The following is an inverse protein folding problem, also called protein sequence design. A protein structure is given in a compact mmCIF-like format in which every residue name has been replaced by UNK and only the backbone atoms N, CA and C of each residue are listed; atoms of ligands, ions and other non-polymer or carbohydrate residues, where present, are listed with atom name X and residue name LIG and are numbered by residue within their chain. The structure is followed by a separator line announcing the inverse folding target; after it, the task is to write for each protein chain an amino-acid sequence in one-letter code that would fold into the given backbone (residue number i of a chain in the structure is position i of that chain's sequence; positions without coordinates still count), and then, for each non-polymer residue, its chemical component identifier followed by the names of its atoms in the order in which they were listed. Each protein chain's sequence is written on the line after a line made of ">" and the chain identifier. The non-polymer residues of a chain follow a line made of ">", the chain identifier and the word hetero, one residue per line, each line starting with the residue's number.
data_IF_708880860821
#
_entry.id   IF_708880860821
#
_cell.length_a   1.000
_cell.length_b   1.000
_cell.length_c   1.000
_cell.angle_alpha   90.00
_cell.angle_beta   90.00
_cell.angle_gamma   90.00
#
_symmetry.space_group_name_H-M   'P 1'
#
loop_
_entity.id
_entity.type
_entity.pdbx_description
1 polymer ?
#
# COMPACT_ATOMS: atom_id res chain seq x y z
N UNK A 1 20.74 114.04 24.56
CA UNK A 1 21.68 112.74 25.03
C UNK A 1 20.93 112.13 26.46
N UNK A 2 19.50 110.91 26.05
CA UNK A 2 18.49 110.80 26.60
C UNK A 2 19.35 109.49 27.96
N UNK A 3 20.25 109.59 28.91
CA UNK A 3 20.73 108.62 29.56
C UNK A 3 19.93 107.80 30.33
N UNK A 4 18.78 108.36 31.02
CA UNK A 4 18.03 108.14 31.67
C UNK A 4 16.53 107.37 31.16
N UNK A 5 16.20 107.32 29.86
CA UNK A 5 15.08 106.80 29.13
C UNK A 5 15.29 105.64 28.47
N UNK A 6 16.85 105.37 28.30
CA UNK A 6 17.48 104.17 27.57
C UNK A 6 17.70 102.84 29.20
N UNK A 7 18.49 103.81 29.92
CA UNK A 7 18.49 102.89 31.35
C UNK A 7 17.39 102.24 32.06
N UNK A 8 15.94 102.90 31.68
CA UNK A 8 14.99 102.39 32.22
C UNK A 8 13.92 100.82 30.99
N UNK A 9 14.42 101.24 29.94
CA UNK A 9 14.29 100.05 29.08
C UNK A 9 15.50 98.67 29.15
N UNK A 10 16.59 99.30 29.39
CA UNK A 10 17.63 98.48 29.33
C UNK A 10 17.48 97.49 30.58
N UNK A 11 16.96 98.12 31.92
CA UNK A 11 16.27 97.20 32.83
C UNK A 11 15.06 95.92 32.73
N UNK A 12 14.08 96.71 31.96
CA UNK A 12 12.67 95.82 31.45
C UNK A 12 12.89 95.23 30.71
N UNK A 13 13.99 95.51 29.65
CA UNK A 13 14.37 94.19 28.81
C UNK A 13 15.34 93.02 29.56
N UNK A 14 16.11 93.29 30.14
CA UNK A 14 16.96 92.71 31.14
C UNK A 14 16.07 91.70 32.28
N UNK A 15 15.42 92.59 32.70
CA UNK A 15 14.59 91.78 33.99
C UNK A 15 13.45 90.90 32.74
N UNK A 16 12.94 90.93 31.98
CA UNK A 16 12.34 89.58 30.37
C UNK A 16 13.29 88.94 30.26
N UNK A 17 14.43 89.06 29.87
CA UNK A 17 15.62 88.08 29.66
C UNK A 17 15.71 87.29 31.08
N UNK A 18 15.65 87.39 31.95
CA UNK A 18 16.22 86.80 33.50
C UNK A 18 14.88 86.24 33.81
N UNK A 19 13.59 86.82 33.34
CA UNK A 19 12.39 85.94 33.48
C UNK A 19 12.77 84.71 32.41
N UNK A 20 12.46 84.99 31.26
CA UNK A 20 12.82 83.80 30.04
C UNK A 20 13.67 83.03 30.77
N UNK A 21 14.69 83.32 30.69
CA UNK A 21 15.92 82.11 31.39
C UNK A 21 15.49 81.35 32.81
N UNK A 22 14.85 81.82 33.87
CA UNK A 22 14.15 81.15 35.07
C UNK A 22 12.84 80.42 34.65
N UNK A 23 12.29 80.73 33.47
CA UNK A 23 11.12 80.03 32.69
C UNK A 23 11.40 78.84 32.01
N UNK A 24 12.29 79.04 31.27
CA UNK A 24 13.21 77.62 31.14
C UNK A 24 14.08 76.62 31.62
N UNK A 25 14.64 77.75 33.09
CA UNK A 25 14.88 76.36 34.34
C UNK A 25 13.96 76.11 34.79
N UNK A 26 13.07 76.63 35.07
CA UNK A 26 11.57 75.88 35.64
C UNK A 26 10.98 75.03 34.65
N UNK A 27 11.20 75.26 33.44
CA UNK A 27 10.06 73.98 32.95
C UNK A 27 10.95 72.92 32.57
N UNK A 28 12.63 73.30 32.18
CA UNK A 28 13.32 72.11 32.11
C UNK A 28 13.07 70.76 33.17
N UNK A 29 12.92 71.10 34.05
CA UNK A 29 12.97 70.53 35.05
C UNK A 29 11.40 69.63 35.52
N UNK A 30 10.47 69.75 34.63
CA UNK A 30 9.28 68.79 34.51
C UNK A 30 9.11 67.65 34.40
N UNK A 31 9.91 66.50 35.68
CA UNK A 31 9.36 65.28 35.41
C UNK A 31 8.57 64.27 36.17
N UNK A 32 7.17 64.87 35.80
CA UNK A 32 5.58 64.23 36.11
C UNK A 32 5.47 63.10 36.62
N UNK A 33 5.28 62.09 37.44
CA UNK A 33 4.86 60.98 37.28
C UNK A 33 3.41 60.60 36.57
N UNK A 34 3.66 59.25 35.31
CA UNK A 34 3.07 58.80 34.45
C UNK A 34 2.85 57.75 34.80
N UNK A 35 1.40 57.12 34.28
CA UNK A 35 1.26 55.58 34.50
C UNK A 35 1.06 54.87 32.76
N UNK A 36 1.98 54.01 32.67
CA UNK A 36 1.88 53.05 31.36
C UNK A 36 1.62 52.04 31.24
N UNK A 37 1.06 51.36 30.59
CA UNK A 37 0.90 50.06 30.22
C UNK A 37 1.99 49.13 29.89
N UNK A 38 3.19 48.57 29.86
CA UNK A 38 3.88 48.05 29.47
C UNK A 38 3.69 46.61 28.58
N UNK A 39 3.80 46.61 27.56
CA UNK A 39 3.72 45.30 26.66
C UNK A 39 4.07 44.34 26.56
N UNK A 40 3.91 43.41 26.88
CA UNK A 40 4.53 41.96 25.64
C UNK A 40 5.69 41.66 26.55
N UNK A 41 5.61 41.64 27.82
CA UNK A 41 6.29 41.28 29.06
C UNK A 41 6.62 39.81 28.71
N UNK A 42 7.78 38.88 28.46
CA UNK A 42 7.93 37.86 28.51
C UNK A 42 7.35 36.82 29.67
N UNK A 43 6.77 35.70 30.10
CA UNK A 43 6.67 35.22 31.47
C UNK A 43 7.22 33.98 31.02
N UNK A 44 8.29 33.75 31.95
CA UNK A 44 9.09 32.10 32.15
C UNK A 44 8.45 31.44 32.73
N UNK A 45 8.08 30.41 32.39
CA UNK A 45 7.36 29.19 32.98
C UNK A 45 8.15 28.23 33.78
N UNK A 46 8.16 28.04 34.92
CA UNK A 46 9.01 27.39 35.87
C UNK A 46 8.46 25.53 36.33
N UNK A 47 9.23 25.13 36.88
CA UNK A 47 8.07 23.88 37.10
C UNK A 47 7.40 22.84 36.08
N UNK A 48 7.52 22.99 34.96
CA UNK A 48 7.11 22.26 33.58
C UNK A 48 6.97 20.87 33.88
N UNK A 49 8.01 20.56 33.87
CA UNK A 49 8.22 18.75 34.28
C UNK A 49 7.23 18.34 35.55
N UNK A 50 7.19 19.27 36.28
CA UNK A 50 6.21 18.45 37.83
C UNK A 50 4.54 18.06 37.29
N UNK A 51 4.27 18.61 35.40
CA UNK A 51 2.98 18.33 35.25
C UNK A 51 3.04 17.10 34.50
N UNK A 52 4.13 16.31 34.05
CA UNK A 52 4.40 15.02 33.91
C UNK A 52 4.24 14.18 34.74
N UNK A 53 4.46 13.93 36.18
CA UNK A 53 3.89 13.89 37.29
C UNK A 53 2.56 13.87 37.88
N UNK A 54 2.16 14.48 37.52
CA UNK A 54 0.58 14.68 37.51
C UNK A 54 -0.69 13.93 36.02
N UNK A 55 0.53 13.87 35.01
CA UNK A 55 -0.35 13.14 34.06
C UNK A 55 -0.93 13.95 33.17
N UNK A 56 -0.03 15.25 32.94
CA UNK A 56 0.03 15.90 32.54
C UNK A 56 1.04 16.86 31.49
N UNK A 57 0.60 17.53 30.48
CA UNK A 57 1.64 18.36 29.47
C UNK A 57 0.78 19.59 29.04
N UNK A 58 1.75 20.47 28.72
CA UNK A 58 1.20 21.46 28.30
C UNK A 58 1.41 21.53 27.07
N UNK A 59 -0.51 22.23 26.25
CA UNK A 59 -0.40 22.69 25.01
C UNK A 59 0.64 23.41 24.50
N UNK A 60 1.40 23.59 23.45
CA UNK A 60 1.86 24.96 22.66
C UNK A 60 3.33 25.19 23.25
N UNK A 61 3.98 26.47 22.90
CA UNK A 61 5.58 26.68 23.32
C UNK A 61 5.47 27.66 24.66
N UNK A 62 6.45 26.99 25.54
CA UNK A 62 6.34 27.69 26.76
C UNK A 62 6.91 29.32 26.79
N UNK A 63 7.15 29.49 25.50
CA UNK A 63 8.01 30.90 25.42
C UNK A 63 7.19 32.08 24.82
N UNK A 64 6.03 31.34 24.31
CA UNK A 64 4.75 32.43 23.93
C UNK A 64 3.87 33.02 24.59
N UNK A 65 4.31 33.00 26.30
CA UNK A 65 3.26 33.82 27.03
C UNK A 65 4.13 35.06 27.44
N UNK A 66 3.09 36.23 27.44
CA UNK A 66 3.35 37.80 27.82
C UNK A 66 2.42 38.22 28.21
N UNK A 67 2.69 38.94 29.49
CA UNK A 67 1.68 39.76 30.00
C UNK A 67 1.72 41.42 29.95
N UNK A 68 0.71 42.38 30.45
CA UNK A 68 0.79 43.67 30.05
C UNK A 68 0.85 44.11 31.62
N UNK A 69 1.66 44.95 31.87
CA UNK A 69 1.97 45.52 33.46
C UNK A 69 1.47 46.94 33.58
N UNK A 70 0.62 47.62 34.46
CA UNK A 70 0.87 48.95 34.31
C UNK A 70 1.70 49.27 35.64
N UNK A 71 2.81 50.14 35.14
CA UNK A 71 3.80 50.75 35.90
C UNK A 71 3.68 52.11 36.07
N UNK A 72 3.35 52.92 36.99
CA UNK A 72 3.58 54.36 37.67
C UNK A 72 4.75 54.17 37.89
N UNK A 73 5.47 55.82 37.08
CA UNK A 73 7.09 56.56 37.84
C UNK A 73 7.25 57.86 36.95
N UNK A 74 8.54 58.32 37.16
CA UNK A 74 8.98 59.39 36.80
C UNK A 74 8.79 59.37 35.61
N UNK A 75 8.47 60.35 34.35
CA UNK A 75 8.40 60.20 33.11
C UNK A 75 9.55 60.10 32.43
N UNK A 76 11.05 60.38 32.96
CA UNK A 76 12.16 60.13 32.61
C UNK A 76 12.80 58.31 32.36
N UNK A 77 12.26 58.40 34.08
CA UNK A 77 12.28 56.43 34.03
C UNK A 77 11.80 55.28 33.06
N UNK A 78 9.98 55.98 33.40
CA UNK A 78 9.39 55.18 32.31
C UNK A 78 10.04 55.01 31.08
N UNK A 79 10.69 56.09 30.15
CA UNK A 79 10.88 56.33 29.07
C UNK A 79 12.08 55.37 28.83
N UNK A 80 12.78 54.90 29.75
CA UNK A 80 13.94 53.80 29.47
C UNK A 80 13.41 52.46 29.76
N UNK A 81 12.73 52.47 30.05
CA UNK A 81 12.13 50.81 30.47
C UNK A 81 11.61 49.99 29.24
N UNK A 82 12.17 48.30 29.07
CA UNK A 82 11.67 47.74 27.87
C UNK A 82 11.23 46.43 28.99
N UNK A 83 10.32 45.66 28.19
CA UNK A 83 9.70 45.13 28.72
C UNK A 83 10.90 43.67 29.29
N UNK A 84 11.64 43.70 28.18
CA UNK A 84 13.05 42.48 28.70
C UNK A 84 13.35 42.94 30.81
N UNK A 85 13.56 43.92 30.94
CA UNK A 85 13.77 44.84 32.34
C UNK A 85 13.12 44.19 33.01
N UNK A 86 11.85 43.19 33.09
CA UNK A 86 11.00 42.65 34.26
C UNK A 86 11.73 41.09 33.75
N UNK A 87 11.53 40.61 34.97
CA UNK A 87 11.85 39.32 35.58
C UNK A 87 10.42 38.73 36.16
N UNK A 88 9.69 37.83 34.86
CA UNK A 88 8.31 37.51 35.74
C UNK A 88 8.21 35.97 35.11
N UNK A 89 7.68 35.26 36.30
CA UNK A 89 7.53 33.87 36.42
C UNK A 89 6.35 33.46 36.47
N UNK A 90 5.78 32.13 36.11
CA UNK A 90 4.90 31.72 36.55
C UNK A 90 5.20 30.36 36.60
N UNK A 91 4.98 29.76 37.96
CA UNK A 91 5.39 28.35 38.38
C UNK A 91 4.00 27.31 38.43
N UNK A 92 4.23 26.44 37.96
CA UNK A 92 3.21 25.12 37.28
C UNK A 92 2.60 24.21 38.18
N UNK A 93 4.17 24.36 39.12
CA UNK A 93 4.10 23.27 39.98
C UNK A 93 3.20 23.46 41.43
N UNK A 94 2.72 24.70 41.66
CA UNK A 94 2.10 25.56 42.79
C UNK A 94 0.16 25.22 42.75
N UNK A 95 0.02 23.98 43.43
CA UNK A 95 -1.43 24.47 43.01
C UNK A 95 -2.41 22.76 42.36
N UNK A 96 -3.12 23.03 42.57
CA UNK A 96 -3.90 21.32 41.54
C UNK A 96 -3.94 21.72 40.30
N UNK A 97 -3.74 21.32 39.52
CA UNK A 97 -3.25 21.52 37.53
C UNK A 97 -4.86 20.37 37.38
N UNK A 98 -5.45 20.86 36.50
CA UNK A 98 -6.20 19.96 35.32
C UNK A 98 -6.31 19.99 34.37
N UNK A 99 -6.94 18.97 32.96
CA UNK A 99 -7.13 19.20 31.85
C UNK A 99 -7.59 20.62 31.53
N UNK A 100 -7.89 21.09 30.22
CA UNK A 100 -7.70 22.13 29.99
C UNK A 100 -7.48 23.36 30.48
N UNK A 101 -7.94 24.66 30.16
CA UNK A 101 -7.24 25.99 30.54
C UNK A 101 -7.18 26.29 31.99
N UNK A 102 -6.14 26.96 32.43
CA UNK A 102 -5.48 26.82 33.84
C UNK A 102 -5.03 28.54 33.86
N UNK A 103 -5.24 28.96 34.86
CA UNK A 103 -4.99 30.78 35.12
C UNK A 103 -3.55 30.70 36.12
N UNK A 104 -2.74 30.40 35.84
CA UNK A 104 -1.52 30.48 37.41
C UNK A 104 -1.10 31.91 37.08
N UNK A 105 -1.09 32.02 38.56
CA UNK A 105 -0.57 33.47 38.94
C UNK A 105 0.87 33.63 38.13
N UNK A 106 1.09 34.75 38.03
CA UNK A 106 2.37 35.31 37.79
C UNK A 106 3.21 36.44 39.00
N UNK A 107 4.40 35.90 39.26
CA UNK A 107 5.25 36.31 39.86
C UNK A 107 6.17 37.36 39.64
N UNK A 108 5.94 38.70 39.67
CA UNK A 108 7.39 39.87 39.71
C UNK A 108 8.70 39.19 40.31
N UNK A 109 9.58 38.81 39.95
CA UNK A 109 10.85 38.13 40.68
C UNK A 109 11.66 39.95 40.37
N UNK A 110 11.80 40.35 39.52
CA UNK A 110 12.56 42.08 39.67
C UNK A 110 11.73 42.71 38.55
N UNK A 111 12.50 43.85 38.72
CA UNK A 111 11.35 45.04 38.12
C UNK A 111 12.73 46.01 38.05
N UNK A 112 12.60 47.06 36.73
CA UNK A 112 13.24 48.58 36.92
C UNK A 112 13.05 49.46 37.82
N UNK A 113 14.66 49.77 38.02
CA UNK A 113 14.29 50.82 39.80
C UNK A 113 13.33 52.24 39.09
N UNK A 114 12.83 52.49 40.18
CA UNK A 114 12.19 54.07 39.90
C UNK A 114 10.70 53.98 39.32
N UNK A 115 10.27 53.00 39.41
CA UNK A 115 8.67 52.09 38.76
C UNK A 115 7.98 51.41 39.96
N UNK A 116 6.64 51.58 40.11
CA UNK A 116 6.00 51.04 41.58
C UNK A 116 4.85 50.10 40.01
N UNK A 117 4.81 49.31 40.54
CA UNK A 117 3.27 48.29 40.03
C UNK A 117 2.15 48.05 41.05
N UNK A 118 0.98 48.54 40.68
CA UNK A 118 0.07 48.42 41.37
C UNK A 118 -0.69 46.67 41.78
N UNK A 119 -0.43 46.47 42.74
CA UNK A 119 -0.56 45.36 43.41
C UNK A 119 -1.94 44.52 43.57
N UNK A 120 -1.98 43.88 41.67
CA UNK A 120 -2.87 43.55 41.33
C UNK A 120 -2.46 42.31 40.95
N UNK A 121 -3.05 41.26 41.20
CA UNK A 121 -2.87 39.68 40.95
C UNK A 121 -3.20 39.46 39.17
N UNK A 122 -2.05 38.86 38.78
CA UNK A 122 -1.86 39.03 37.12
C UNK A 122 -1.67 37.65 36.83
N UNK A 123 -2.56 36.99 36.27
CA UNK A 123 -2.29 35.97 35.74
C UNK A 123 -2.39 35.42 34.08
N UNK A 124 -1.42 34.94 33.78
CA UNK A 124 -1.49 33.76 32.48
C UNK A 124 -2.48 32.78 32.16
N UNK A 125 -3.08 32.42 31.30
CA UNK A 125 -4.17 31.09 30.76
C UNK A 125 -3.11 30.73 30.08
N UNK A 126 -3.10 28.94 30.64
CA UNK A 126 -2.44 27.93 30.12
C UNK A 126 -3.09 26.84 29.67
N UNK A 127 -3.06 26.13 28.66
CA UNK A 127 -3.86 25.24 27.84
C UNK A 127 -3.05 24.05 28.64
N UNK A 128 -3.66 22.81 29.27
CA UNK A 128 -3.06 21.73 30.10
C UNK A 128 -3.52 20.27 29.05
N UNK A 129 -3.29 19.69 28.42
CA UNK A 129 -4.12 18.22 28.04
C UNK A 129 -3.27 16.92 29.09
N UNK A 130 -4.04 15.73 29.12
CA UNK A 130 -3.36 14.59 29.79
C UNK A 130 -2.50 14.09 28.94
N UNK A 131 -1.32 13.75 29.99
CA UNK A 131 -0.42 13.20 28.90
C UNK A 131 -0.55 11.46 28.59
N UNK A 132 -0.04 11.22 27.42
CA UNK A 132 -0.55 9.57 27.28
C UNK A 132 0.85 8.97 26.33
N UNK A 133 0.98 7.83 26.53
CA UNK A 133 2.07 7.10 25.57
C UNK A 133 1.18 5.78 25.38
N UNK A 134 1.79 5.59 23.86
CA UNK A 134 1.34 4.82 23.08
C UNK A 134 2.34 4.46 22.46
N UNK A 135 2.57 2.48 22.40
CA UNK A 135 3.57 2.36 21.48
C UNK A 135 3.09 1.09 20.55
N UNK A 136 3.97 1.85 19.49
CA UNK A 136 3.62 1.38 17.84
C UNK A 136 4.96 0.97 17.56
N UNK A 137 4.73 -0.19 16.55
CA UNK A 137 5.23 -1.00 15.58
C UNK A 137 6.49 0.16 14.76
N UNK A 138 7.35 0.14 14.68
CA UNK A 138 7.93 0.74 13.33
C UNK A 138 7.84 -0.09 11.93
N UNK A 139 7.66 0.97 10.92
CA UNK A 139 7.06 0.00 9.43
C UNK A 139 8.85 0.98 8.41
N UNK A 140 9.27 0.59 7.93
CA UNK A 140 9.84 1.08 6.90
C UNK A 140 8.74 0.62 5.44
N UNK A 141 9.08 2.08 5.01
CA UNK A 141 7.91 2.86 4.11
C UNK A 141 9.19 2.74 2.64
N UNK A 142 9.47 1.88 1.59
CA UNK A 142 10.18 2.28 0.75
C UNK A 142 9.70 2.76 -0.36
N UNK A 143 10.70 3.95 -0.94
CA UNK A 143 10.62 4.45 -2.17
C UNK A 143 11.46 4.46 -3.45
N UNK A 144 10.87 4.14 -4.26
CA UNK A 144 12.06 3.89 -5.70
C UNK A 144 11.51 2.36 -6.08
N UNK A 145 12.37 1.57 -7.22
CA UNK A 145 12.58 0.37 -7.18
C UNK A 145 13.48 -0.61 -7.32
N UNK A 146 14.43 -1.29 -6.82
CA UNK A 146 15.26 -2.06 -6.92
C UNK A 146 15.69 -2.04 -8.48
N UNK A 147 17.01 -2.03 -8.81
CA UNK A 147 17.62 -2.17 -9.73
C UNK A 147 17.09 -3.69 -10.50
N UNK A 148 16.77 -3.85 -12.01
CA UNK A 148 16.33 -5.14 -12.41
C UNK A 148 17.55 -5.86 -12.59
N UNK A 149 17.30 -7.67 -12.14
CA UNK A 149 17.73 -8.40 -11.49
C UNK A 149 18.30 -8.57 -10.39
N UNK A 150 17.95 -7.61 -9.45
CA UNK A 150 18.04 -7.47 -8.28
C UNK A 150 16.61 -7.82 -7.72
N UNK A 151 16.70 -8.25 -5.74
CA UNK A 151 15.83 -8.68 -4.90
C UNK A 151 15.85 -7.92 -3.74
N UNK A 152 15.05 -7.63 -3.12
CA UNK A 152 15.71 -7.47 -1.60
C UNK A 152 14.65 -8.91 -0.77
N UNK A 153 15.49 -8.92 0.38
CA UNK A 153 15.39 -9.93 1.56
C UNK A 153 14.57 -9.56 2.41
N UNK A 154 14.28 -10.33 3.41
CA UNK A 154 13.49 -9.56 5.16
C UNK A 154 14.57 -8.42 5.70
N UNK A 155 13.84 -7.14 5.48
CA UNK A 155 14.81 -6.32 6.16
C UNK A 155 14.81 -6.09 7.92
N UNK A 156 15.26 -5.58 8.53
CA UNK A 156 15.33 -5.97 9.85
C UNK A 156 15.42 -4.16 10.50
N UNK A 157 14.79 -4.14 11.25
CA UNK A 157 14.95 -2.69 11.58
C UNK A 157 15.42 -2.54 13.31
N UNK A 158 15.62 -1.81 14.00
CA UNK A 158 16.21 -1.74 15.38
C UNK A 158 16.36 -0.42 15.94
N UNK A 159 15.51 -0.24 17.16
CA UNK A 159 14.27 -0.98 17.23
C UNK A 159 13.06 -1.59 16.64
N UNK A 160 12.56 -2.08 16.86
CA UNK A 160 11.36 -2.51 16.25
C UNK A 160 10.00 -1.43 16.51
N UNK A 161 10.03 -1.59 17.48
CA UNK A 161 8.65 -0.69 18.44
C UNK A 161 9.44 1.22 18.79
N UNK A 162 8.51 2.02 18.96
CA UNK A 162 8.40 3.19 19.16
C UNK A 162 7.91 3.37 20.15
N UNK A 163 8.26 4.37 21.15
CA UNK A 163 7.04 5.00 21.86
C UNK A 163 6.75 6.31 22.00
N UNK A 164 5.47 6.81 21.24
CA UNK A 164 5.10 8.00 21.32
C UNK A 164 4.40 8.18 22.63
N UNK A 165 4.92 9.09 22.75
CA UNK A 165 4.62 10.49 23.90
C UNK A 165 3.86 11.74 23.79
N UNK A 166 2.90 12.26 24.33
CA UNK A 166 2.04 13.48 23.77
C UNK A 166 0.69 13.79 24.26
N UNK A 167 -0.01 15.00 24.42
CA UNK A 167 -1.16 15.35 24.64
C UNK A 167 -2.03 14.18 23.75
N UNK A 168 -3.08 13.97 24.60
CA UNK A 168 -4.07 13.09 24.60
C UNK A 168 -4.97 13.27 23.07
N UNK A 169 -5.11 14.30 22.90
CA UNK A 169 -5.83 14.72 21.58
C UNK A 169 -4.68 14.62 20.18
N UNK A 170 -3.42 14.17 20.63
CA UNK A 170 -2.66 14.24 19.05
C UNK A 170 -2.43 12.77 19.33
N UNK A 171 -2.60 12.37 20.60
CA UNK A 171 -1.96 10.12 20.28
C UNK A 171 -3.49 10.23 19.67
N UNK A 172 -4.42 10.43 20.11
CA UNK A 172 -5.53 10.17 19.71
C UNK A 172 -5.95 10.09 17.62
N UNK A 173 -4.67 10.92 17.29
CA UNK A 173 -4.50 10.86 15.58
C UNK A 173 -3.50 9.83 15.14
N UNK A 174 -3.22 9.74 15.83
CA UNK A 174 -1.74 8.62 15.69
C UNK A 174 -2.29 7.33 15.04
N UNK A 175 -1.53 7.15 13.70
CA UNK A 175 -1.87 5.58 12.90
C UNK A 175 -1.08 4.97 13.32
N UNK A 176 -0.09 5.58 12.38
CA UNK A 176 1.71 4.59 12.50
C UNK A 176 2.74 5.48 13.08
N UNK A 177 3.47 5.00 12.33
CA UNK A 177 5.53 5.04 12.68
C UNK A 177 6.11 4.31 11.65
N UNK A 178 6.63 5.44 10.69
CA UNK A 178 6.97 5.14 9.91
C UNK A 178 8.78 5.44 9.17
N UNK A 179 9.90 4.83 8.88
CA UNK A 179 11.07 5.12 8.51
C UNK A 179 10.98 5.13 7.07
N UNK A 180 10.77 5.86 6.36
CA UNK A 180 11.32 6.04 4.73
C UNK A 180 13.14 5.77 4.07
N UNK A 181 12.89 4.69 3.34
CA UNK A 181 13.78 4.94 2.86
C UNK A 181 14.00 4.46 1.26
N UNK A 182 14.43 5.58 0.72
CA UNK A 182 14.50 5.25 -1.41
C UNK A 182 15.98 4.04 -1.27
N UNK A 183 15.11 3.17 -2.04
CA UNK A 183 16.01 2.00 -2.63
C UNK A 183 16.16 2.15 -4.05
N UNK A 184 16.20 3.25 -4.77
CA UNK A 184 16.44 3.40 -6.25
C UNK A 184 17.49 3.17 -6.43
N UNK A 185 18.16 1.89 -7.45
CA UNK A 185 18.77 1.19 -8.25
C UNK A 185 19.61 0.82 -7.25
N UNK A 186 19.58 0.33 -6.14
CA UNK A 186 20.21 -0.25 -5.06
C UNK A 186 20.62 -1.75 -5.86
N UNK A 187 21.50 -1.76 -5.52
CA UNK A 187 22.14 -3.44 -5.83
C UNK A 187 23.22 -4.10 -4.94
N UNK A 188 23.59 -3.24 -3.55
CA UNK A 188 24.06 -3.87 -2.84
C UNK A 188 23.49 -3.43 -1.30
N UNK A 189 23.70 -4.37 0.16
CA UNK A 189 22.86 -4.41 0.97
C UNK A 189 22.64 -2.69 1.75
N UNK A 190 22.25 -2.47 2.15
CA UNK A 190 21.81 -1.10 2.69
C UNK A 190 21.76 -1.30 4.08
N UNK A 191 22.34 -0.64 4.91
CA UNK A 191 22.80 -0.07 6.40
C UNK A 191 22.32 1.00 6.82
N UNK A 192 21.87 1.59 6.95
CA UNK A 192 21.44 3.24 7.61
C UNK A 192 20.40 3.45 8.85
N UNK A 193 20.75 4.69 9.54
CA UNK A 193 19.97 5.10 10.59
C UNK A 193 18.31 5.77 10.02
N UNK A 194 17.47 5.69 9.97
CA UNK A 194 16.38 6.84 9.64
C UNK A 194 15.88 7.34 10.56
N UNK A 195 15.44 8.65 10.34
CA UNK A 195 14.61 9.44 11.38
C UNK A 195 12.72 8.50 11.72
N UNK A 196 12.44 8.59 12.39
CA UNK A 196 10.67 7.72 12.45
C UNK A 196 10.22 9.02 12.44
N UNK A 197 8.68 9.03 11.47
CA UNK A 197 7.72 9.97 11.47
C UNK A 197 6.70 9.36 11.50
N UNK A 198 5.92 10.06 12.84
CA UNK A 198 4.89 9.74 13.36
C UNK A 198 3.69 10.16 11.94
N UNK A 199 3.05 9.43 11.99
CA UNK A 199 1.49 9.62 10.79
C UNK A 199 0.33 9.73 11.45
N UNK A 200 -0.91 10.26 10.82
CA UNK A 200 -2.34 10.26 11.33
C UNK A 200 -2.48 9.07 10.12
N UNK A 201 -4.04 9.39 9.93
CA UNK A 201 -4.83 7.96 9.30
C UNK A 201 -4.66 8.61 7.82
N UNK A 202 -4.52 9.80 7.73
CA UNK A 202 -4.36 10.14 6.31
C UNK A 202 -3.46 10.52 5.66
N UNK A 203 -2.05 9.80 6.32
CA UNK A 203 -0.81 10.01 5.96
C UNK A 203 -0.19 11.41 6.58
N UNK A 204 -0.54 12.23 7.03
CA UNK A 204 0.01 13.47 7.41
C UNK A 204 0.34 13.06 8.82
N UNK A 205 2.13 13.97 8.88
CA UNK A 205 2.78 13.92 10.08
C UNK A 205 2.25 14.76 11.42
N UNK A 206 2.14 14.16 12.05
CA UNK A 206 1.78 14.69 13.91
C UNK A 206 3.00 14.94 14.39
N UNK A 207 3.37 16.33 14.10
CA UNK A 207 4.71 17.17 14.81
C UNK A 207 4.70 17.30 16.41
N UNK A 208 3.32 17.07 16.83
CA UNK A 208 3.34 17.87 18.24
C UNK A 208 3.41 16.55 19.22
N UNK A 209 4.00 15.38 19.07
CA UNK A 209 4.61 14.31 20.12
C UNK A 209 5.79 14.16 19.79
N UNK A 210 6.08 13.08 20.83
CA UNK A 210 7.60 12.85 20.85
C UNK A 210 7.58 11.63 20.63
N UNK A 211 8.57 11.32 19.47
CA UNK A 211 8.47 9.52 19.25
C UNK A 211 10.06 9.16 20.03
N UNK A 212 10.05 8.08 20.38
CA UNK A 212 11.55 7.75 21.13
C UNK A 212 11.46 6.28 20.59
N UNK A 213 12.68 5.72 20.25
CA UNK A 213 13.56 6.84 19.79
C UNK A 213 13.49 7.88 18.62
N UNK A 214 14.46 8.28 18.67
CA UNK A 214 14.24 9.49 17.20
C UNK A 214 14.73 9.04 15.99
N UNK A 215 15.12 7.69 15.61
CA UNK A 215 15.76 6.92 15.03
C UNK A 215 16.01 5.91 14.91
N UNK A 216 16.19 4.73 14.13
CA UNK A 216 16.43 3.60 13.99
C UNK A 216 16.87 2.98 12.64
N UNK A 217 17.70 1.82 13.50
CA UNK A 217 18.84 1.05 12.20
C UNK A 217 18.09 -0.02 11.75
N UNK A 218 18.29 0.25 10.33
CA UNK A 218 17.52 -0.40 9.44
C UNK A 218 18.23 -0.96 8.68
N UNK A 219 18.35 -2.50 8.43
CA UNK A 219 19.12 -3.26 7.35
C UNK A 219 18.12 -3.67 6.46
N UNK A 220 18.70 -3.62 4.77
CA UNK A 220 17.49 -4.04 3.52
C UNK A 220 18.84 -5.00 3.26
N UNK A 221 18.76 -6.22 3.06
CA UNK A 221 19.82 -7.11 1.79
C UNK A 221 19.35 -7.16 1.20
N UNK A 222 20.35 -6.69 -0.13
CA UNK A 222 20.08 -6.85 -1.75
C UNK A 222 21.03 -7.83 -2.12
N UNK A 223 20.52 -8.86 -3.19
CA UNK A 223 20.83 -9.76 -3.40
C UNK A 223 20.79 -9.81 -5.46
N UNK A 224 21.50 -10.58 -5.80
CA UNK A 224 21.28 -10.75 -7.43
C UNK A 224 19.79 -11.79 -7.13
N UNK A 225 18.97 -11.23 -7.88
CA UNK A 225 17.30 -12.20 -8.44
C UNK A 225 17.28 -12.67 -9.68
N UNK A 226 16.84 -13.56 -9.97
CA UNK A 226 16.24 -13.79 -11.45
C UNK A 226 14.75 -14.28 -11.14
N UNK A 227 14.27 -14.35 -12.39
CA UNK A 227 13.03 -14.98 -12.72
C UNK A 227 13.06 -16.36 -13.50
N UNK A 228 12.94 -17.52 -12.98
CA UNK A 228 12.79 -18.62 -13.90
C UNK A 228 11.79 -19.47 -13.60
N UNK A 229 11.60 -20.35 -14.97
CA UNK A 229 10.62 -20.68 -14.98
C UNK A 229 10.44 -22.33 -14.18
N UNK A 230 9.21 -22.74 -13.37
CA UNK A 230 9.04 -24.31 -13.14
C UNK A 230 8.89 -25.26 -14.48
N UNK A 231 9.47 -26.41 -14.37
CA UNK A 231 9.97 -27.01 -15.09
C UNK A 231 8.97 -28.46 -14.35
N UNK A 232 7.92 -28.78 -14.81
CA UNK A 232 6.94 -29.69 -14.16
C UNK A 232 7.80 -31.16 -14.66
N UNK A 233 8.08 -31.94 -13.78
CA UNK A 233 9.02 -33.10 -14.37
C UNK A 233 7.48 -34.60 -13.79
N UNK A 234 7.68 -34.92 -15.10
CA UNK A 234 6.53 -36.27 -14.97
C UNK A 234 7.23 -37.30 -14.72
N UNK A 235 6.47 -38.50 -14.53
CA UNK A 235 6.77 -39.90 -14.71
C UNK A 235 5.70 -40.60 -14.32
N UNK A 236 5.95 -41.85 -14.91
CA UNK A 236 5.43 -43.23 -15.27
C UNK A 236 4.60 -42.44 -16.65
N UNK A 237 3.44 -43.31 -16.62
CA UNK A 237 2.53 -43.10 -17.99
C UNK A 237 0.80 -43.35 -18.04
N UNK A 238 0.43 -42.49 -18.31
CA UNK A 238 -1.37 -42.02 -18.14
C UNK A 238 -1.50 -43.66 -18.71
N UNK A 239 -2.65 -44.02 -17.64
CA UNK A 239 -3.67 -45.05 -18.40
C UNK A 239 -4.41 -44.60 -19.83
N UNK A 240 -4.80 -46.33 -20.06
CA UNK A 240 -5.17 -46.60 -21.63
C UNK A 240 -5.98 -46.04 -21.73
N UNK A 241 -6.20 -45.09 -22.69
CA UNK A 241 -7.73 -44.01 -23.37
C UNK A 241 -7.20 -42.83 -22.58
N UNK A 242 -6.13 -42.55 -21.52
CA UNK A 242 -5.88 -41.33 -21.45
C UNK A 242 -5.04 -40.49 -21.92
N UNK A 243 -5.49 -39.37 -22.50
CA UNK A 243 -3.89 -37.98 -23.01
C UNK A 243 -4.11 -36.80 -22.94
N UNK A 244 -2.79 -36.74 -22.29
CA UNK A 244 -2.66 -35.47 -21.48
C UNK A 244 -2.33 -34.45 -22.46
N UNK A 245 -3.38 -33.33 -22.28
CA UNK A 245 -3.44 -32.46 -22.84
C UNK A 245 -2.42 -30.92 -22.74
N UNK A 246 -2.29 -30.68 -21.57
CA UNK A 246 -1.11 -29.86 -21.13
C UNK A 246 -0.89 -30.07 -19.30
N UNK A 247 0.08 -29.79 -18.70
CA UNK A 247 0.25 -29.34 -17.36
C UNK A 247 1.06 -27.79 -17.25
N UNK A 248 0.49 -27.25 -16.22
CA UNK A 248 0.42 -25.37 -15.86
C UNK A 248 0.40 -25.85 -14.49
N UNK A 249 1.90 -24.89 -14.08
CA UNK A 249 1.55 -24.81 -12.87
C UNK A 249 1.62 -23.32 -12.39
N UNK A 250 1.09 -22.84 -11.10
CA UNK A 250 0.66 -21.75 -10.60
C UNK A 250 1.44 -21.42 -9.53
N UNK A 251 2.31 -21.25 -9.11
CA UNK A 251 2.97 -19.48 -10.03
C UNK A 251 3.38 -20.62 -11.59
N UNK A 252 3.54 -19.99 -12.56
CA UNK A 252 4.31 -20.49 -13.86
C UNK A 252 6.30 -20.18 -13.66
N UNK A 253 6.23 -19.06 -12.91
CA UNK A 253 7.46 -19.02 -12.92
C UNK A 253 7.63 -18.33 -11.58
N UNK A 254 9.23 -18.44 -10.91
CA UNK A 254 9.25 -18.11 -10.02
C UNK A 254 10.94 -17.47 -9.91
N UNK A 255 10.77 -16.21 -8.62
CA UNK A 255 12.16 -15.50 -8.36
C UNK A 255 12.99 -16.46 -7.84
N UNK A 256 14.04 -16.56 -8.18
CA UNK A 256 15.66 -16.88 -7.31
C UNK A 256 16.05 -15.46 -6.89
N UNK A 257 17.11 -15.97 -5.58
CA UNK A 257 18.13 -15.32 -5.22
C UNK A 257 18.99 -15.94 -4.44
N UNK A 258 20.29 -15.65 -4.46
CA UNK A 258 21.46 -16.28 -4.30
C UNK A 258 22.87 -15.36 -4.48
N UNK A 259 23.98 -16.40 -4.21
CA UNK A 259 25.29 -15.37 -4.93
C UNK A 259 25.15 -15.66 -6.46
N UNK A 260 25.77 -14.76 -7.03
CA UNK A 260 25.43 -14.19 -8.36
C UNK A 260 25.90 -15.28 -9.51
N UNK A 261 26.52 -16.25 -9.25
CA UNK A 261 27.47 -17.26 -9.74
C UNK A 261 26.37 -18.14 -9.96
N UNK A 262 26.10 -18.94 -9.16
CA UNK A 262 25.09 -19.96 -8.91
C UNK A 262 23.45 -19.32 -9.76
N UNK A 263 22.91 -18.04 -8.96
CA UNK A 263 21.28 -17.66 -9.57
C UNK A 263 21.68 -17.58 -11.23
N UNK A 264 23.14 -16.86 -11.65
CA UNK A 264 22.98 -16.94 -13.33
C UNK A 264 22.97 -18.48 -13.99
N UNK A 265 23.71 -19.33 -13.00
CA UNK A 265 23.59 -20.61 -14.08
C UNK A 265 22.39 -21.42 -13.86
N UNK A 266 21.36 -21.02 -12.86
CA UNK A 266 20.25 -21.46 -12.74
C UNK A 266 19.18 -21.35 -14.36
N UNK A 267 18.46 -22.08 -14.85
CA UNK A 267 17.78 -21.72 -16.30
C UNK A 267 16.27 -21.76 -15.83
N UNK A 268 16.21 -22.84 -14.91
CA UNK A 268 14.67 -23.51 -14.14
C UNK A 268 14.59 -24.01 -12.96
N UNK A 269 13.90 -24.26 -12.33
CA UNK A 269 13.33 -25.05 -10.97
C UNK A 269 12.33 -26.02 -10.96
N UNK A 270 12.79 -27.51 -11.15
CA UNK A 270 12.06 -28.62 -11.43
C UNK A 270 11.09 -28.67 -10.15
N UNK A 271 10.01 -29.27 -10.23
CA UNK A 271 9.72 -29.85 -9.57
C UNK A 271 9.71 -31.35 -8.84
N UNK A 272 9.52 -31.65 -7.86
CA UNK A 272 9.07 -32.93 -7.21
C UNK A 272 8.35 -33.57 -8.73
N UNK A 273 9.18 -35.20 -9.19
CA UNK A 273 8.46 -35.65 -10.00
C UNK A 273 6.81 -36.04 -9.68
N UNK A 274 6.00 -35.74 -10.64
CA UNK A 274 4.37 -35.79 -10.41
C UNK A 274 4.16 -37.31 -11.23
N UNK A 275 3.72 -38.43 -10.18
CA UNK A 275 3.29 -40.06 -11.10
C UNK A 275 1.77 -39.68 -11.82
N UNK A 276 2.10 -40.51 -12.72
CA UNK A 276 0.44 -40.13 -14.25
C UNK A 276 0.12 -41.41 -13.67
N UNK A 277 0.67 -42.33 -13.18
CA UNK A 277 -0.23 -43.99 -13.31
C UNK A 277 -1.58 -43.85 -12.88
N UNK A 278 -2.19 -42.61 -12.00
CA UNK A 278 -3.35 -42.90 -11.73
C UNK A 278 -4.39 -42.03 -11.71
N UNK A 279 -4.06 -41.17 -12.85
CA UNK A 279 -4.79 -39.65 -13.64
C UNK A 279 -5.20 -40.54 -14.37
N UNK A 280 -7.09 -40.64 -14.07
CA UNK A 280 -7.83 -40.70 -14.77
C UNK A 280 -8.08 -39.25 -15.31
N UNK A 281 -8.36 -38.24 -14.95
CA UNK A 281 -9.31 -37.15 -14.67
C UNK A 281 -8.27 -35.80 -14.48
N UNK A 282 -8.58 -34.62 -15.10
CA UNK A 282 -8.08 -33.53 -14.96
C UNK A 282 -8.15 -33.35 -13.30
N UNK A 283 -6.67 -33.21 -12.83
CA UNK A 283 -6.34 -32.88 -11.35
C UNK A 283 -5.05 -31.92 -11.40
N UNK A 284 -5.75 -31.12 -9.80
CA UNK A 284 -4.72 -30.49 -9.36
C UNK A 284 -3.68 -31.36 -8.24
N UNK A 285 -2.53 -31.00 -8.38
CA UNK A 285 -1.74 -31.49 -7.27
C UNK A 285 -0.70 -30.63 -6.95
N UNK A 286 -0.68 -30.09 -5.23
CA UNK A 286 0.41 -29.04 -4.98
C UNK A 286 1.59 -30.45 -4.49
N UNK A 287 2.58 -29.91 -5.45
CA UNK A 287 4.15 -30.24 -5.56
C UNK A 287 5.30 -29.20 -4.68
N UNK A 288 6.37 -30.22 -3.86
CA UNK A 288 7.31 -29.28 -3.94
C UNK A 288 8.36 -29.22 -5.45
N UNK A 289 8.58 -27.95 -5.23
CA UNK A 289 9.78 -27.46 -5.73
C UNK A 289 11.63 -27.66 -5.44
N UNK A 290 12.35 -28.40 -6.30
CA UNK A 290 13.67 -29.00 -5.98
C UNK A 290 14.33 -27.36 -6.12
N UNK A 291 14.89 -26.80 -4.97
CA UNK A 291 15.21 -25.35 -5.19
C UNK A 291 17.08 -25.80 -5.43
N UNK A 292 17.64 -25.41 -5.92
CA UNK A 292 19.39 -25.83 -5.89
C UNK A 292 20.30 -25.34 -4.76
N UNK A 293 21.35 -25.90 -4.67
CA UNK A 293 22.25 -25.60 -2.92
C UNK A 293 22.24 -23.76 -3.74
N UNK A 294 22.82 -23.44 -2.41
CA UNK A 294 23.00 -21.69 -2.60
C UNK A 294 21.71 -20.52 -3.22
N UNK A 295 20.55 -21.25 -3.55
CA UNK A 295 19.74 -20.74 -4.37
C UNK A 295 18.77 -20.41 -3.07
N UNK A 296 17.94 -19.58 -2.93
CA UNK A 296 16.40 -19.43 -2.53
C UNK A 296 15.42 -18.74 -3.17
N UNK A 297 14.11 -18.96 -2.99
CA UNK A 297 13.07 -18.67 -3.70
C UNK A 297 12.30 -17.62 -2.89
N UNK A 298 12.37 -16.47 -3.59
CA UNK A 298 11.45 -15.42 -2.92
C UNK A 298 10.23 -15.47 -2.28
N UNK A 299 10.13 -14.97 -0.92
CA UNK A 299 8.48 -15.38 -1.17
C UNK A 299 8.54 -16.46 -0.24
N UNK A 300 9.29 -17.23 0.24
CA UNK A 300 9.24 -18.87 0.67
C UNK A 300 8.67 -19.65 -0.01
N UNK A 301 8.42 -19.53 -1.02
CA UNK A 301 7.68 -20.34 -2.20
C UNK A 301 7.99 -21.96 -1.64
N UNK A 302 7.58 -22.62 -1.28
CA UNK A 302 8.38 -24.29 -1.01
C UNK A 302 7.78 -25.68 -2.23
N UNK A 303 6.47 -25.06 -2.91
CA UNK A 303 5.56 -25.47 -3.10
C UNK A 303 4.21 -24.90 -4.44
N UNK A 304 4.25 -25.50 -5.03
CA UNK A 304 3.39 -25.11 -6.30
C UNK A 304 2.07 -25.90 -6.54
N UNK A 305 0.99 -25.21 -7.09
CA UNK A 305 -0.48 -26.48 -7.92
C UNK A 305 0.45 -26.71 -9.01
N UNK A 306 0.15 -27.37 -9.02
CA UNK A 306 0.34 -28.07 -10.96
C UNK A 306 -0.91 -28.92 -11.35
N UNK A 307 -1.43 -28.33 -12.04
CA UNK A 307 -2.66 -28.50 -12.90
C UNK A 307 -2.36 -29.63 -14.17
N UNK A 308 -2.70 -30.94 -14.01
CA UNK A 308 -2.73 -31.80 -14.81
C UNK A 308 -3.97 -32.11 -15.99
N UNK A 309 -4.14 -31.38 -17.02
CA UNK A 309 -5.42 -32.12 -17.76
C UNK A 309 -5.27 -32.45 -18.87
N UNK A 310 -5.99 -33.96 -18.77
CA UNK A 310 -6.24 -35.06 -19.61
C UNK A 310 -7.83 -35.01 -20.34
N UNK A 311 -7.82 -35.59 -21.13
CA UNK A 311 -8.95 -35.88 -22.09
C UNK A 311 -8.85 -37.78 -21.76
N UNK A 312 -10.00 -38.13 -22.32
CA UNK A 312 -10.12 -39.11 -22.35
C UNK A 312 -10.72 -39.81 -23.48
N UNK A 313 -10.69 -41.00 -24.13
CA UNK A 313 -11.70 -41.50 -25.17
C UNK A 313 -12.83 -42.45 -25.09
N UNK A 314 -13.73 -41.53 -25.06
CA UNK A 314 -15.19 -41.67 -25.47
C UNK A 314 -15.84 -42.15 -26.85
N UNK A 315 -17.07 -43.18 -26.40
CA UNK A 315 -17.75 -43.71 -27.74
C UNK A 315 -19.44 -42.77 -27.70
N UNK A 316 -19.19 -42.06 -28.81
CA UNK A 316 -20.50 -41.60 -29.18
C UNK A 316 -21.34 -42.58 -30.19
N UNK A 317 -22.62 -42.54 -30.31
CA UNK A 317 -23.83 -42.76 -30.81
C UNK A 317 -23.76 -42.53 -31.90
N UNK A 318 -24.09 -42.36 -33.28
CA UNK A 318 -24.37 -41.52 -34.23
C UNK A 318 -25.85 -41.98 -35.00
N UNK A 319 -27.03 -41.52 -35.28
CA UNK A 319 -27.54 -42.03 -36.19
C UNK A 319 -27.93 -41.36 -37.80
N UNK A 320 -27.13 -41.94 -38.66
CA UNK A 320 -26.72 -41.47 -39.92
C UNK A 320 -27.62 -41.67 -40.99
N UNK A 321 -28.48 -40.52 -41.51
CA UNK A 321 -29.48 -41.54 -42.78
C UNK A 321 -28.64 -42.13 -43.77
N UNK A 322 -29.23 -42.80 -44.28
CA UNK A 322 -28.85 -43.76 -45.46
C UNK A 322 -28.82 -42.85 -46.40
N UNK A 323 -28.17 -42.52 -47.43
CA UNK A 323 -28.18 -41.95 -49.07
C UNK A 323 -27.57 -43.40 -50.30
N UNK A 324 -28.28 -43.02 -51.10
CA UNK A 324 -27.68 -44.12 -52.40
C UNK A 324 -27.08 -43.00 -53.58
N UNK A 325 -26.21 -43.57 -54.25
CA UNK A 325 -25.67 -43.33 -55.65
C UNK A 325 -25.91 -44.31 -56.73
N UNK A 326 -25.46 -43.73 -57.78
CA UNK A 326 -25.45 -44.30 -59.30
C UNK A 326 -26.65 -45.55 -59.14
N UNK A 327 -27.80 -45.13 -58.70
CA UNK A 327 -29.41 -46.15 -59.23
C UNK A 327 -29.38 -46.04 -60.76
N UNK A 328 -29.60 -47.40 -61.50
CA UNK A 328 -29.44 -47.36 -62.76
C UNK A 328 -30.69 -46.84 -63.22
N UNK A 329 -31.54 -46.13 -64.50
CA UNK A 329 -32.72 -45.44 -64.96
C UNK A 329 -33.73 -46.53 -64.94
N UNK A 330 -35.35 -46.18 -64.74
CA UNK A 330 -36.25 -47.04 -64.82
C UNK A 330 -36.45 -48.07 -63.89
N UNK A 331 -35.89 -47.26 -62.57
CA UNK A 331 -35.89 -47.97 -61.00
C UNK A 331 -36.01 -47.21 -60.04
N UNK A 332 -36.74 -47.45 -58.77
CA UNK A 332 -36.94 -47.09 -57.75
C UNK A 332 -35.65 -47.80 -56.51
N UNK A 333 -35.58 -47.35 -55.59
CA UNK A 333 -34.84 -47.97 -54.63
C UNK A 333 -35.37 -47.57 -53.40
N UNK A 334 -36.07 -48.29 -52.71
CA UNK A 334 -36.73 -47.85 -51.16
C UNK A 334 -35.67 -48.34 -50.47
N UNK A 335 -34.85 -47.85 -48.87
CA UNK A 335 -35.17 -48.51 -48.07
C UNK A 335 -35.71 -48.43 -46.79
N UNK A 336 -35.76 -49.98 -46.62
CA UNK A 336 -36.79 -50.43 -45.55
C UNK A 336 -36.03 -50.10 -44.25
N UNK A 337 -34.72 -49.89 -44.04
CA UNK A 337 -33.85 -48.66 -42.31
C UNK A 337 -33.43 -47.64 -42.96
N UNK A 338 -34.32 -46.67 -43.14
CA UNK A 338 -33.37 -45.05 -43.34
C UNK A 338 -32.15 -44.87 -42.79
N UNK A 339 -31.82 -45.40 -41.58
CA UNK A 339 -31.08 -44.55 -41.04
C UNK A 339 -30.13 -46.00 -40.49
N UNK A 340 -28.71 -45.79 -40.51
CA UNK A 340 -27.79 -46.54 -39.33
C UNK A 340 -27.41 -45.78 -38.20
N UNK A 341 -27.37 -46.59 -37.29
CA UNK A 341 -26.16 -46.52 -35.76
C UNK A 341 -24.95 -46.66 -35.90
N UNK A 342 -24.44 -45.22 -35.71
CA UNK A 342 -22.61 -46.06 -35.97
C UNK A 342 -22.26 -45.29 -34.34
N UNK A 343 -21.83 -46.16 -33.48
CA UNK A 343 -20.76 -45.99 -32.39
C UNK A 343 -19.49 -45.88 -33.29
N UNK A 344 -18.81 -44.48 -32.73
CA UNK A 344 -17.65 -43.95 -32.96
C UNK A 344 -16.52 -43.56 -31.81
N UNK A 345 -15.49 -43.93 -31.83
CA UNK A 345 -14.54 -43.62 -30.54
C UNK A 345 -13.81 -43.31 -30.74
N UNK A 346 -13.30 -41.91 -29.80
CA UNK A 346 -11.90 -40.88 -30.41
C UNK A 346 -12.08 -40.33 -29.26
N UNK A 347 -10.74 -39.40 -29.06
CA UNK A 347 -10.59 -38.04 -27.75
C UNK A 347 -11.61 -37.28 -28.01
N UNK A 348 -12.48 -36.76 -26.28
CA UNK A 348 -13.10 -36.01 -26.36
C UNK A 348 -12.95 -35.14 -27.22
N UNK A 349 -11.99 -34.55 -27.50
CA UNK A 349 -12.44 -33.43 -28.35
C UNK A 349 -12.28 -33.38 -29.57
N UNK A 350 -12.48 -34.74 -30.14
CA UNK A 350 -12.41 -35.27 -31.54
C UNK A 350 -14.05 -35.30 -31.32
N UNK A 351 -14.58 -36.29 -30.67
CA UNK A 351 -15.75 -36.81 -30.50
C UNK A 351 -16.80 -35.34 -30.02
N UNK A 352 -16.43 -34.21 -29.74
CA UNK A 352 -17.19 -33.51 -29.50
C UNK A 352 -17.39 -32.43 -30.52
N UNK A 353 -16.26 -32.31 -31.20
CA UNK A 353 -16.19 -31.34 -32.52
C UNK A 353 -16.81 -31.95 -33.67
N UNK A 354 -17.21 -33.03 -33.45
CA UNK A 354 -17.90 -33.75 -35.14
C UNK A 354 -18.61 -33.54 -35.04
N UNK A 355 -19.52 -33.27 -36.36
CA UNK A 355 -21.19 -32.60 -36.58
C UNK A 355 -21.77 -34.10 -37.36
N UNK A 356 -22.52 -34.35 -37.38
CA UNK A 356 -23.52 -35.45 -37.77
C UNK A 356 -23.07 -35.12 -39.38
N UNK A 357 -23.12 -34.27 -39.73
CA UNK A 357 -22.64 -33.99 -41.39
C UNK A 357 -21.60 -34.93 -41.58
N UNK A 358 -20.26 -34.48 -41.36
CA UNK A 358 -19.02 -35.51 -41.49
C UNK A 358 -19.25 -36.24 -41.15
N UNK A 359 -20.45 -37.34 -41.12
CA UNK A 359 -20.70 -38.59 -41.32
C UNK A 359 -21.47 -39.04 -42.01
N UNK A 360 -21.12 -39.66 -42.99
CA UNK A 360 -22.07 -40.07 -44.05
C UNK A 360 -22.21 -41.54 -44.20
N UNK A 361 -23.27 -42.24 -44.52
CA UNK A 361 -23.27 -43.75 -44.77
C UNK A 361 -24.32 -43.57 -46.44
N UNK A 362 -22.73 -44.50 -47.05
CA UNK A 362 -23.66 -44.23 -49.10
C UNK A 362 -23.56 -45.62 -49.28
N UNK A 363 -24.84 -45.70 -50.31
CA UNK A 363 -24.69 -47.12 -51.09
C UNK A 363 -24.69 -46.92 -52.41
N UNK A 364 -23.59 -47.68 -52.95
CA UNK A 364 -23.17 -47.43 -54.24
C UNK A 364 -23.92 -48.54 -55.51
N UNK A 365 -25.34 -48.36 -55.91
CA UNK A 365 -26.05 -48.91 -56.50
C UNK A 365 -25.48 -49.50 -57.78
N UNK A 366 -24.28 -49.23 -58.42
CA UNK A 366 -23.57 -49.60 -59.30
C UNK A 366 -23.57 -51.45 -59.53
N UNK A 367 -24.37 -51.57 -60.97
CA UNK A 367 -24.41 -53.15 -60.89
C UNK A 367 -25.53 -53.88 -60.40
N UNK A 368 -26.38 -52.96 -59.77
CA UNK A 368 -27.41 -54.30 -58.88
C UNK A 368 -28.51 -54.85 -59.68
N UNK A 369 -29.25 -55.81 -58.85
CA UNK A 369 -29.79 -56.77 -59.33
C UNK A 369 -31.22 -55.71 -59.90
N UNK A 370 -31.97 -55.99 -61.45
CA UNK A 370 -32.76 -55.05 -61.73
C UNK A 370 -34.24 -55.72 -61.95
N UNK A 371 -34.42 -56.85 -61.45
CA UNK A 371 -35.35 -58.00 -60.94
C UNK A 371 -36.82 -57.01 -59.64
N UNK A 372 -37.24 -56.74 -59.33
CA UNK A 372 -38.16 -56.62 -58.28
C UNK A 372 -37.99 -57.67 -57.11
N UNK A 373 -37.65 -56.70 -55.91
CA UNK A 373 -37.42 -57.49 -54.77
C UNK A 373 -36.08 -56.87 -54.07
N UNK A 374 -36.38 -57.57 -52.93
CA UNK A 374 -35.35 -57.12 -51.58
C UNK A 374 -33.74 -57.79 -51.34
N UNK A 375 -32.86 -57.00 -51.50
CA UNK A 375 -31.34 -57.04 -51.70
C UNK A 375 -30.92 -56.23 -50.34
N UNK A 376 -29.84 -57.01 -49.97
CA UNK A 376 -29.09 -56.68 -48.78
C UNK A 376 -27.52 -56.04 -49.17
N UNK A 377 -27.56 -55.29 -48.82
CA UNK A 377 -25.81 -54.16 -49.46
C UNK A 377 -25.50 -53.94 -47.78
N UNK A 378 -23.70 -53.75 -48.22
CA UNK A 378 -22.79 -53.11 -46.73
C UNK A 378 -22.62 -51.83 -47.77
N UNK A 379 -23.35 -51.00 -46.18
CA UNK A 379 -23.07 -49.16 -46.72
C UNK A 379 -21.38 -48.85 -46.76
N UNK A 380 -21.30 -47.88 -47.65
CA UNK A 380 -19.78 -47.51 -47.21
C UNK A 380 -19.94 -46.25 -46.83
N UNK A 381 -19.25 -46.53 -45.45
CA UNK A 381 -19.16 -45.47 -44.05
C UNK A 381 -18.02 -44.46 -44.11
N UNK A 382 -18.50 -43.25 -44.29
CA UNK A 382 -17.36 -42.00 -44.19
C UNK A 382 -17.13 -41.44 -43.27
N UNK A 383 -16.38 -40.83 -42.10
CA UNK A 383 -15.91 -40.25 -41.15
C UNK A 383 -14.41 -39.64 -41.05
N UNK A 384 -14.52 -39.26 -40.22
CA UNK A 384 -13.29 -38.25 -39.68
C UNK A 384 -12.17 -39.04 -39.42
N UNK A 385 -11.15 -39.71 -40.23
CA UNK A 385 -9.90 -40.24 -39.52
C UNK A 385 -9.58 -40.58 -38.57
N UNK A 386 -9.17 -39.44 -37.43
CA UNK A 386 -9.22 -39.51 -35.97
C UNK A 386 -9.79 -40.37 -35.61
N UNK A 387 -10.88 -40.52 -35.83
CA UNK A 387 -12.27 -42.07 -34.96
C UNK A 387 -11.85 -43.18 -35.73
N UNK A 388 -12.33 -44.02 -35.09
CA UNK A 388 -12.17 -45.51 -34.89
C UNK A 388 -13.83 -46.15 -34.71
N UNK A 389 -14.35 -46.84 -35.72
CA UNK A 389 -15.70 -47.51 -35.96
C UNK A 389 -15.42 -48.20 -35.05
N UNK A 390 -16.39 -48.40 -33.76
CA UNK A 390 -16.64 -49.87 -32.63
C UNK A 390 -17.65 -50.64 -33.14
N UNK A 391 -18.72 -50.12 -33.55
CA UNK A 391 -20.11 -50.31 -33.67
C UNK A 391 -20.75 -49.92 -35.06
N UNK A 392 -21.55 -50.88 -35.84
CA UNK A 392 -22.13 -50.51 -36.64
C UNK A 392 -23.51 -51.17 -36.78
N UNK A 393 -25.36 -50.80 -36.90
CA UNK A 393 -26.12 -51.62 -37.04
C UNK A 393 -27.64 -51.08 -37.51
N UNK A 394 -27.84 -51.36 -38.57
CA UNK A 394 -27.16 -52.67 -39.47
C UNK A 394 -25.96 -52.72 -40.08
N UNK A 395 -25.52 -53.62 -39.93
CA UNK A 395 -24.26 -53.72 -40.56
C UNK A 395 -24.37 -54.11 -42.38
N UNK A 396 -25.57 -54.64 -42.61
CA UNK A 396 -26.24 -54.79 -44.12
C UNK A 396 -27.75 -53.91 -43.85
N UNK A 397 -27.95 -53.48 -45.11
CA UNK A 397 -29.32 -52.78 -45.11
C UNK A 397 -30.32 -53.24 -46.35
N UNK A 398 -31.29 -53.63 -46.05
CA UNK A 398 -32.83 -54.44 -46.98
C UNK A 398 -32.89 -52.74 -47.70
N UNK A 399 -32.57 -53.02 -48.89
CA UNK A 399 -33.19 -52.38 -50.12
C UNK A 399 -34.03 -53.24 -51.18
N UNK A 400 -35.64 -52.35 -51.04
CA UNK A 400 -36.30 -52.68 -52.01
C UNK A 400 -36.21 -51.92 -53.53
N UNK A 401 -36.06 -52.75 -54.56
CA UNK A 401 -35.81 -52.27 -55.96
C UNK A 401 -36.97 -52.83 -56.39
N UNK A 402 -37.43 -51.53 -57.45
CA UNK A 402 -39.05 -51.48 -57.98
C UNK A 402 -38.69 -51.06 -59.45
N UNK A 403 -39.22 -51.88 -60.61
CA UNK A 403 -39.34 -51.05 -61.62
C UNK A 403 -39.90 -49.55 -61.77
N UNK A 404 -39.78 -48.39 -62.33
CA UNK A 404 -40.49 -47.34 -62.31
C UNK A 404 -41.44 -47.99 -63.62
N UNK A 405 -43.01 -47.88 -62.81
CA UNK A 405 -44.49 -48.30 -63.81
C UNK A 405 -44.28 -46.19 -64.51
N UNK A 406 -44.10 -46.50 -65.39
CA UNK A 406 -44.10 -45.39 -66.42
C UNK A 406 -45.55 -44.88 -66.79
#
# INVERSE_FOLDING_TARGET
>A
MDKTKTRDITVRVFAVLIAFVLWIYVAADDNPEMSVEIPQIPVKLTNIETLQQQGLILIGNPNDYTIKIPVKGRSQDIRQIRAQDFIVEANLGIGSRFKGENNILVEIKDKPGGVQISNQSIYIKVELDELVEKSLPVTLSLQGNLKEGYARLNESIKPAQAIIRGAARYIGRVNSVVAKLDINDAVSDIQTSLPLQVLDKDGKVVGEVECIPRTVDVTVPIRKSKVVPINIRLTGRLPEGVFLIDTVSDPANVTITGEEDIVNSITAIDTAPINFDDINSSVTRQVNINIPEGAMVIENIQAVNVHVNVEKTINKTYNVPMEYFNLPGGLTADFLTNTITMTLSGRESIINRTAASDITAKLDLVGIPTEDGEYEFSPQLNFPEELVLREVNPQRVKVRITKEQG
#
